data_IF_755791309262
#
_entry.id   IF_755791309262
#
_cell.length_a   1.000
_cell.length_b   1.000
_cell.length_c   1.000
_cell.angle_alpha   90.00
_cell.angle_beta   90.00
_cell.angle_gamma   90.00
#
_symmetry.space_group_name_H-M   'P 1'
#
loop_
_entity.id
_entity.type
_entity.pdbx_description
1 polymer ?
#
# COMPACT_ATOMS: atom_id res chain seq x y z
N UNK A 1 -0.59 5.67 -98.35
CA UNK A 1 -1.08 5.21 -97.06
C UNK A 1 -1.11 6.16 -95.62
N UNK A 2 -1.94 6.37 -95.83
CA UNK A 2 -2.01 7.76 -94.78
C UNK A 2 -2.63 7.37 -93.45
N UNK A 3 -2.00 6.88 -92.21
CA UNK A 3 -2.79 6.30 -91.07
C UNK A 3 -3.02 7.64 -90.15
N UNK A 4 -4.02 7.61 -89.99
CA UNK A 4 -4.97 8.61 -88.81
C UNK A 4 -5.19 7.70 -87.27
N UNK A 5 -4.25 8.93 -86.54
CA UNK A 5 -3.82 8.98 -85.41
C UNK A 5 -5.05 9.18 -84.34
N UNK A 6 -5.92 8.50 -84.08
CA UNK A 6 -6.85 8.98 -83.56
C UNK A 6 -6.92 9.49 -82.05
N UNK A 7 -6.52 10.60 -81.54
CA UNK A 7 -6.09 10.87 -79.76
C UNK A 7 -7.58 10.93 -79.49
N UNK A 8 -7.67 9.94 -78.49
CA UNK A 8 -8.98 9.93 -77.30
C UNK A 8 -9.01 10.98 -76.52
N UNK A 9 -9.40 12.05 -76.11
CA UNK A 9 -9.53 12.88 -75.38
C UNK A 9 -10.20 12.44 -74.07
N UNK A 10 -9.77 11.84 -73.05
CA UNK A 10 -10.16 12.04 -71.84
C UNK A 10 -10.61 12.80 -71.01
N UNK A 11 -12.24 12.79 -70.74
CA UNK A 11 -12.70 13.85 -70.64
C UNK A 11 -12.59 13.77 -68.77
N UNK A 12 -12.36 15.02 -68.84
CA UNK A 12 -12.00 15.13 -66.44
C UNK A 12 -13.28 14.65 -66.23
N UNK A 13 -13.36 13.95 -65.21
CA UNK A 13 -14.22 13.43 -64.49
C UNK A 13 -14.92 14.83 -63.53
N UNK A 14 -16.26 14.56 -63.44
CA UNK A 14 -16.91 15.83 -63.00
C UNK A 14 -16.58 15.93 -61.88
N UNK A 15 -16.43 17.00 -61.37
CA UNK A 15 -16.07 17.91 -59.94
C UNK A 15 -16.37 17.36 -58.31
N UNK A 16 -18.53 17.11 -58.70
CA UNK A 16 -18.72 16.05 -57.40
C UNK A 16 -18.25 14.39 -57.29
N UNK A 17 -17.70 13.90 -58.55
CA UNK A 17 -17.55 12.54 -57.95
C UNK A 17 -15.62 12.50 -57.44
N UNK A 18 -14.81 13.82 -57.82
CA UNK A 18 -13.34 13.83 -57.41
C UNK A 18 -13.18 14.11 -55.76
N UNK A 19 -14.57 15.22 -55.67
CA UNK A 19 -14.60 15.50 -54.18
C UNK A 19 -15.48 14.36 -53.34
N UNK A 20 -16.20 13.03 -54.26
CA UNK A 20 -16.28 11.82 -52.93
C UNK A 20 -15.66 10.63 -53.45
N UNK A 21 -14.52 11.13 -54.34
CA UNK A 21 -13.27 10.28 -54.30
C UNK A 21 -12.65 10.68 -52.83
N UNK A 22 -12.07 12.01 -52.46
CA UNK A 22 -11.45 12.20 -51.81
C UNK A 22 -11.45 12.42 -50.32
N UNK A 23 -13.14 12.54 -50.31
CA UNK A 23 -13.71 12.05 -49.11
C UNK A 23 -13.78 10.62 -48.72
N UNK A 24 -14.04 9.81 -49.70
CA UNK A 24 -13.42 8.36 -49.05
C UNK A 24 -12.45 7.67 -49.01
N UNK A 25 -11.30 8.47 -49.66
CA UNK A 25 -9.80 8.41 -49.22
C UNK A 25 -9.25 8.54 -48.32
N UNK A 26 -9.79 9.85 -47.96
CA UNK A 26 -9.90 10.05 -46.61
C UNK A 26 -10.19 9.90 -45.35
N UNK A 27 -11.18 9.22 -45.10
CA UNK A 27 -12.11 8.58 -44.41
C UNK A 27 -11.49 7.14 -44.20
N UNK A 28 -11.10 6.38 -45.36
CA UNK A 28 -10.33 5.16 -45.50
C UNK A 28 -9.05 5.08 -45.04
N UNK A 29 -8.50 6.39 -45.23
CA UNK A 29 -7.03 6.74 -44.27
C UNK A 29 -6.79 6.92 -43.23
N UNK A 30 -8.07 7.46 -42.26
CA UNK A 30 -8.32 7.82 -41.16
C UNK A 30 -8.63 6.44 -40.11
N UNK A 31 -9.23 5.28 -40.78
CA UNK A 31 -9.81 3.97 -40.11
C UNK A 31 -8.48 3.56 -39.58
N UNK A 32 -7.40 3.23 -40.01
CA UNK A 32 -6.27 2.50 -39.71
C UNK A 32 -5.70 2.89 -38.36
N UNK A 33 -5.80 4.29 -38.29
CA UNK A 33 -5.14 5.23 -37.15
C UNK A 33 -6.05 4.89 -36.02
N UNK A 34 -7.18 4.51 -35.71
CA UNK A 34 -8.30 4.64 -34.95
C UNK A 34 -7.84 2.88 -34.13
N UNK A 35 -7.29 2.17 -35.30
CA UNK A 35 -7.47 1.01 -35.01
C UNK A 35 -6.23 0.66 -34.01
N UNK A 36 -4.98 1.61 -34.10
CA UNK A 36 -4.27 1.86 -32.63
C UNK A 36 -4.13 2.23 -31.79
N UNK A 37 -5.15 2.61 -31.31
CA UNK A 37 -6.03 3.05 -29.98
C UNK A 37 -6.58 1.60 -29.21
N UNK A 38 -6.67 0.90 -28.96
CA UNK A 38 -6.78 -0.67 -28.69
C UNK A 38 -6.06 -0.16 -27.13
N UNK A 39 -7.33 -0.05 -26.00
CA UNK A 39 -6.76 -0.43 -24.78
C UNK A 39 -5.88 -1.64 -24.51
N UNK A 40 -4.49 -1.23 -24.15
CA UNK A 40 -3.57 -2.42 -23.92
C UNK A 40 -4.11 -3.28 -22.30
N UNK A 41 -5.27 -4.00 -22.55
CA UNK A 41 -5.56 -5.12 -21.34
C UNK A 41 -4.76 -5.02 -20.42
N UNK A 42 -3.17 -5.23 -20.99
CA UNK A 42 -1.99 -5.68 -20.23
C UNK A 42 -1.58 -4.42 -19.82
N UNK A 43 -1.12 -4.44 -18.34
CA UNK A 43 -0.14 -4.02 -17.42
C UNK A 43 1.61 -3.56 -18.33
N UNK A 44 2.00 -2.69 -18.94
CA UNK A 44 3.11 -2.91 -19.39
C UNK A 44 3.97 -2.50 -18.34
N UNK A 45 3.47 -1.56 -17.23
CA UNK A 45 4.52 -1.11 -16.25
C UNK A 45 5.17 -1.94 -15.39
N UNK A 46 6.34 -2.33 -14.59
CA UNK A 46 6.72 -2.89 -13.58
C UNK A 46 6.20 -3.01 -12.51
N UNK A 47 4.77 -2.01 -12.01
CA UNK A 47 4.50 -1.79 -10.91
C UNK A 47 3.02 -2.43 -10.93
N UNK A 48 3.14 -3.30 -10.38
CA UNK A 48 1.61 -3.88 -9.87
C UNK A 48 0.09 -2.74 -9.91
N UNK A 49 -0.73 -3.28 -10.49
CA UNK A 49 -2.02 -2.84 -10.19
C UNK A 49 -2.85 -3.56 -9.02
N UNK A 50 -2.19 -4.26 -8.10
CA UNK A 50 -2.62 -4.66 -7.02
C UNK A 50 -1.87 -4.51 -6.32
N UNK A 51 -2.05 -3.11 -5.56
CA UNK A 51 -1.15 -2.82 -4.59
C UNK A 51 -1.95 -3.03 -3.01
N UNK A 52 -1.33 -2.71 -1.77
CA UNK A 52 -2.02 -2.92 -0.47
C UNK A 52 -2.32 -1.91 -0.43
N UNK A 53 -3.71 -2.79 0.22
CA UNK A 53 -4.71 -1.23 0.56
C UNK A 53 -4.79 -1.02 2.19
N UNK A 54 -4.90 0.08 3.04
CA UNK A 54 -4.59 -0.42 4.70
C UNK A 54 -6.60 0.10 4.99
N UNK A 55 -7.12 -0.46 5.34
CA UNK A 55 -8.74 0.14 5.95
C UNK A 55 -8.34 0.00 7.50
N UNK A 56 -9.05 0.89 7.83
CA UNK A 56 -8.89 0.95 9.52
C UNK A 56 -10.47 0.76 10.38
N UNK A 57 -10.50 -0.63 11.45
CA UNK A 57 -11.94 -0.50 11.95
C UNK A 57 -11.44 0.09 13.42
N UNK A 58 -12.65 0.77 14.51
CA UNK A 58 -12.39 1.44 15.31
C UNK A 58 -13.37 0.88 16.22
N UNK A 59 -13.21 0.43 17.33
CA UNK A 59 -14.25 -0.27 18.20
C UNK A 59 -14.28 0.83 19.51
N UNK A 60 -15.43 0.92 20.32
CA UNK A 60 -15.23 1.70 21.64
C UNK A 60 -16.08 1.05 22.49
N UNK A 61 -15.39 1.25 24.00
CA UNK A 61 -16.03 0.77 24.81
C UNK A 61 -16.03 1.51 25.70
N UNK A 62 -17.36 1.93 26.75
CA UNK A 62 -17.57 2.77 27.90
C UNK A 62 -17.37 2.54 29.02
N UNK A 63 -15.89 2.50 29.72
CA UNK A 63 -15.42 1.72 31.06
C UNK A 63 -16.17 2.53 32.27
N UNK A 64 -17.15 2.03 33.19
CA UNK A 64 -17.88 2.81 34.19
C UNK A 64 -17.34 3.24 35.12
N UNK A 65 -17.59 4.22 35.89
CA UNK A 65 -16.80 4.64 37.50
C UNK A 65 -17.92 3.77 37.93
N UNK A 66 -17.48 2.83 38.99
CA UNK A 66 -18.54 1.75 39.73
C UNK A 66 -18.66 3.14 41.45
N UNK A 67 -17.53 4.17 41.75
CA UNK A 67 -17.47 5.07 42.78
C UNK A 67 -16.43 4.48 43.32
N UNK A 68 -15.43 3.98 42.73
CA UNK A 68 -14.21 3.34 43.25
C UNK A 68 -12.77 4.25 42.52
N UNK A 69 -11.22 4.16 42.84
CA UNK A 69 -10.91 4.94 42.30
C UNK A 69 -9.96 4.17 41.20
N UNK A 70 -10.19 2.89 41.01
CA UNK A 70 -10.44 1.87 40.61
C UNK A 70 -11.27 0.95 39.66
N UNK A 71 -10.76 0.04 38.74
CA UNK A 71 -11.63 -0.79 38.10
C UNK A 71 -12.28 -1.90 38.67
N UNK A 72 -13.77 -1.85 38.57
CA UNK A 72 -14.22 -2.63 39.84
C UNK A 72 -14.39 -3.64 38.74
N UNK A 73 -14.28 -5.32 39.91
CA UNK A 73 -14.02 -6.95 39.54
C UNK A 73 -15.13 -7.01 38.29
N UNK A 74 -16.32 -6.45 38.51
CA UNK A 74 -17.63 -6.98 37.32
C UNK A 74 -17.15 -6.14 35.93
N UNK A 75 -17.02 -4.50 36.32
CA UNK A 75 -16.06 -3.71 34.64
C UNK A 75 -15.13 -4.79 34.69
N UNK A 76 -13.81 -4.81 35.07
CA UNK A 76 -12.97 -5.86 34.48
C UNK A 76 -13.04 -7.24 34.05
N UNK A 77 -14.29 -7.69 34.41
CA UNK A 77 -14.79 -9.19 33.36
C UNK A 77 -15.57 -8.89 32.15
N UNK A 78 -16.44 -7.39 32.18
CA UNK A 78 -16.74 -7.26 31.28
C UNK A 78 -15.87 -6.43 30.37
N UNK A 79 -15.04 -5.46 30.49
CA UNK A 79 -13.90 -5.01 29.57
C UNK A 79 -13.09 -6.41 29.07
N UNK A 80 -12.69 -7.45 29.66
CA UNK A 80 -11.93 -8.49 29.80
C UNK A 80 -12.51 -9.57 28.03
N UNK A 81 -14.33 -9.70 28.60
CA UNK A 81 -14.97 -10.27 27.38
C UNK A 81 -14.97 -9.82 25.88
N UNK A 82 -14.98 -8.35 25.85
CA UNK A 82 -15.12 -7.47 24.86
C UNK A 82 -14.08 -7.65 24.52
N UNK A 83 -12.71 -7.35 25.00
CA UNK A 83 -11.30 -7.62 24.61
C UNK A 83 -11.54 -9.33 23.94
N UNK A 84 -11.64 -10.03 24.06
CA UNK A 84 -12.08 -11.53 24.02
C UNK A 84 -12.95 -11.51 22.80
N UNK A 85 -14.11 -11.17 22.72
CA UNK A 85 -14.97 -10.92 21.39
C UNK A 85 -14.44 -10.44 20.36
N UNK A 86 -13.12 -9.12 20.26
CA UNK A 86 -12.61 -8.84 19.47
C UNK A 86 -11.51 -9.46 19.07
N UNK A 87 -11.04 -10.72 19.46
CA UNK A 87 -9.96 -11.41 18.93
C UNK A 87 -8.55 -10.49 19.15
N UNK A 88 -8.49 -9.21 20.03
CA UNK A 88 -6.95 -8.45 20.22
C UNK A 88 -6.14 -8.79 19.92
N UNK A 89 -5.09 -8.23 19.38
CA UNK A 89 -4.06 -8.92 18.52
C UNK A 89 -3.07 -8.04 18.36
N UNK A 90 -1.58 -8.08 18.95
CA UNK A 90 -0.71 -7.24 18.20
C UNK A 90 -0.63 -6.86 17.29
N UNK A 91 -0.29 -4.97 16.97
CA UNK A 91 -0.70 -4.15 16.28
C UNK A 91 -2.07 -3.60 16.18
N UNK A 92 -2.99 -3.67 17.43
CA UNK A 92 -3.76 -3.17 17.54
C UNK A 92 -3.44 -2.01 18.64
N UNK A 93 -4.08 -1.15 18.31
CA UNK A 93 -4.11 0.92 19.14
C UNK A 93 -4.61 0.85 20.24
N UNK A 94 -4.71 1.31 21.34
CA UNK A 94 -5.59 1.38 22.17
C UNK A 94 -5.15 2.53 22.84
N UNK A 95 -6.04 3.79 23.09
CA UNK A 95 -6.78 5.28 23.26
C UNK A 95 -7.39 5.11 24.64
N UNK A 96 -7.13 6.16 25.35
CA UNK A 96 -8.41 6.20 26.32
C UNK A 96 -8.47 7.70 26.12
N UNK A 97 -9.92 7.77 26.16
CA UNK A 97 -10.64 9.22 26.33
C UNK A 97 -11.40 9.45 27.38
N UNK A 98 -11.37 10.36 27.23
CA UNK A 98 -12.75 11.48 28.38
C UNK A 98 -13.32 12.01 28.48
N UNK A 99 -14.05 12.77 28.84
CA UNK A 99 -15.43 13.92 29.14
C UNK A 99 -14.42 15.59 29.36
N UNK A 100 -13.17 15.23 30.02
CA UNK A 100 -12.51 16.20 30.26
C UNK A 100 -12.19 15.90 31.81
N UNK A 101 -12.64 15.17 32.32
CA UNK A 101 -12.22 14.68 33.80
C UNK A 101 -11.25 14.21 33.70
N UNK A 102 -10.36 14.62 35.06
CA UNK A 102 -9.39 13.64 35.47
C UNK A 102 -9.73 11.95 35.48
N UNK A 103 -9.00 11.02 34.50
CA UNK A 103 -9.52 10.00 35.18
C UNK A 103 -8.31 9.36 35.86
N UNK A 104 -8.62 9.02 37.31
CA UNK A 104 -8.26 8.28 38.39
C UNK A 104 -6.78 6.80 37.55
N UNK A 105 -5.66 7.93 38.56
CA UNK A 105 -4.62 6.79 37.77
C UNK A 105 -4.77 5.49 38.49
N UNK A 106 -5.28 4.80 39.57
CA UNK A 106 -5.68 3.48 39.76
C UNK A 106 -6.35 3.13 38.43
N UNK A 107 -7.59 3.59 37.90
CA UNK A 107 -8.41 3.33 36.74
C UNK A 107 -7.58 2.90 35.33
N UNK A 108 -6.59 3.84 35.28
CA UNK A 108 -5.80 3.80 34.29
C UNK A 108 -4.53 2.75 34.17
N UNK A 109 -4.24 2.72 35.29
CA UNK A 109 -2.96 1.40 36.02
C UNK A 109 -3.86 -0.10 35.45
N UNK A 110 -4.76 -0.40 36.06
CA UNK A 110 -5.61 -1.37 35.93
C UNK A 110 -6.12 -1.55 34.72
N UNK A 111 -6.69 -1.14 33.99
CA UNK A 111 -6.72 -0.97 32.57
C UNK A 111 -5.52 -1.54 31.93
N UNK A 112 -4.65 -0.77 31.75
CA UNK A 112 -3.20 -0.88 31.19
C UNK A 112 -2.42 -2.34 31.78
N UNK A 113 -2.90 -2.84 32.95
CA UNK A 113 -2.52 -4.35 33.29
C UNK A 113 -3.40 -5.19 32.64
N UNK A 114 -4.26 -4.97 32.13
CA UNK A 114 -5.79 -6.25 31.57
C UNK A 114 -5.24 -5.65 30.04
N UNK A 115 -4.85 -4.49 29.68
CA UNK A 115 -4.40 -4.65 28.31
C UNK A 115 -3.03 -5.24 28.48
N UNK A 116 -2.12 -5.18 28.96
CA UNK A 116 -0.44 -5.95 28.91
C UNK A 116 -0.82 -7.14 28.93
N UNK A 117 -1.61 -7.79 29.49
CA UNK A 117 -1.62 -9.03 29.78
C UNK A 117 -1.91 -9.78 28.05
N UNK A 118 -2.38 -8.73 27.33
CA UNK A 118 -2.82 -9.44 25.76
C UNK A 118 -1.77 -8.67 24.72
N UNK A 119 -0.41 -8.19 25.11
CA UNK A 119 0.38 -7.64 24.84
C UNK A 119 -0.38 -5.96 24.11
N UNK A 120 -1.02 -5.74 24.35
CA UNK A 120 -1.29 -4.12 24.47
C UNK A 120 -0.90 -3.08 24.85
N UNK A 121 -0.86 -1.97 24.40
CA UNK A 121 -0.42 -0.71 25.48
C UNK A 121 -1.37 0.41 25.08
N UNK A 122 -1.25 1.26 26.28
CA UNK A 122 -1.99 2.84 26.21
C UNK A 122 -1.16 3.78 25.32
N UNK A 123 -1.79 4.15 23.97
CA UNK A 123 -1.25 4.99 23.05
C UNK A 123 -1.58 6.32 23.05
N UNK A 124 -1.23 7.38 23.31
CA UNK A 124 -1.47 8.58 23.28
C UNK A 124 -2.57 9.23 21.69
N UNK A 125 -2.89 8.17 20.68
CA UNK A 125 -3.36 8.97 20.05
C UNK A 125 -4.88 8.29 20.28
N UNK A 126 -5.44 9.40 20.89
CA UNK A 126 -6.79 9.32 21.26
C UNK A 126 -7.19 9.53 19.89
N UNK A 127 -8.19 9.11 19.14
CA UNK A 127 -9.02 9.95 18.03
C UNK A 127 -10.02 10.46 18.30
N UNK A 128 -10.46 11.83 18.31
CA UNK A 128 -11.16 13.05 18.55
C UNK A 128 -12.79 12.24 17.56
N UNK A 129 -12.40 11.45 16.74
CA UNK A 129 -13.48 10.51 16.06
C UNK A 129 -14.21 9.76 16.86
N UNK A 130 -14.16 9.30 17.97
CA UNK A 130 -14.44 8.24 18.73
C UNK A 130 -15.69 8.97 19.62
N UNK A 131 -15.87 10.15 19.68
CA UNK A 131 -16.76 10.92 20.19
C UNK A 131 -16.38 11.26 21.82
N UNK A 132 -17.12 11.86 22.45
CA UNK A 132 -17.48 12.09 24.10
C UNK A 132 -17.51 10.78 24.76
N UNK A 133 -16.96 9.91 25.44
CA UNK A 133 -17.93 9.34 26.53
C UNK A 133 -18.82 9.76 27.19
N UNK A 134 -19.91 8.88 27.78
CA UNK A 134 -21.16 9.07 29.22
C UNK A 134 -20.18 9.78 30.29
N UNK A 135 -21.14 10.92 30.60
CA UNK A 135 -20.60 11.47 32.24
C UNK A 135 -20.56 10.06 33.13
N UNK A 136 -19.16 10.26 33.99
CA UNK A 136 -19.00 9.06 34.93
C UNK A 136 -18.20 7.84 33.98
N UNK A 137 -17.87 7.99 32.82
CA UNK A 137 -17.23 6.88 32.28
C UNK A 137 -16.17 7.35 31.41
N UNK A 138 -15.09 6.29 31.14
CA UNK A 138 -13.62 6.41 30.40
C UNK A 138 -13.76 5.77 28.84
N UNK A 139 -13.80 6.33 28.11
CA UNK A 139 -13.94 5.24 26.63
C UNK A 139 -12.60 4.68 26.51
N UNK A 140 -12.68 3.76 25.56
CA UNK A 140 -11.63 2.89 25.33
C UNK A 140 -11.69 2.49 23.89
N UNK A 141 -11.11 3.19 23.28
CA UNK A 141 -10.77 3.22 21.72
C UNK A 141 -9.85 1.93 20.97
N UNK A 142 -10.22 1.27 20.63
CA UNK A 142 -9.54 0.27 20.11
C UNK A 142 -9.69 0.38 18.28
N UNK A 143 -8.18 0.42 17.87
CA UNK A 143 -8.35 0.73 16.76
C UNK A 143 -7.14 -0.33 16.09
N UNK A 144 -8.04 -1.20 14.46
CA UNK A 144 -7.49 -2.25 14.11
C UNK A 144 -7.04 -1.35 12.78
N UNK A 145 -5.72 -1.85 12.03
CA UNK A 145 -5.22 -1.64 10.92
C UNK A 145 -5.29 -2.98 9.97
N UNK A 146 -5.64 -2.87 8.83
CA UNK A 146 -6.02 -4.34 8.40
C UNK A 146 -5.26 -3.94 6.46
N UNK A 147 -4.26 -4.92 6.43
CA UNK A 147 -4.02 -4.82 5.19
C UNK A 147 -4.11 -5.60 4.36
N UNK A 148 -5.29 -5.01 2.56
CA UNK A 148 -5.06 -6.19 2.09
C UNK A 148 -5.00 -6.03 0.46
N UNK A 149 -5.02 -6.91 -0.22
CA UNK A 149 -4.88 -6.76 -1.67
C UNK A 149 -6.47 -6.99 -2.37
N UNK A 150 -7.21 -5.99 -2.88
CA UNK A 150 -7.95 -6.33 -3.59
C UNK A 150 -7.76 -6.51 -4.61
N UNK A 151 -8.90 -7.32 -5.35
CA UNK A 151 -9.12 -8.29 -6.26
C UNK A 151 -7.80 -9.12 -6.57
N UNK A 152 -7.20 -9.63 -5.73
CA UNK A 152 -6.81 -10.94 -5.63
C UNK A 152 -7.12 -12.29 -5.29
N UNK A 153 -7.16 -13.21 -5.44
CA UNK A 153 -6.40 -13.77 -6.72
C UNK A 153 -7.00 -13.38 -8.23
N UNK A 154 -6.59 -12.35 -9.37
CA UNK A 154 -6.86 -12.31 -10.34
C UNK A 154 -6.20 -13.57 -11.53
N UNK A 155 -7.13 -14.17 -12.02
CA UNK A 155 -6.50 -15.04 -13.16
C UNK A 155 -6.84 -14.97 -14.55
N UNK A 156 -7.90 -13.21 -15.04
CA UNK A 156 -9.06 -13.28 -15.94
C UNK A 156 -7.50 -13.19 -17.40
N UNK A 157 -6.15 -13.40 -17.12
CA UNK A 157 -5.33 -13.26 -18.04
C UNK A 157 -4.26 -14.01 -17.83
N UNK A 158 -3.79 -14.74 -19.26
CA UNK A 158 -2.52 -15.77 -19.42
C UNK A 158 -1.59 -14.71 -19.49
N UNK A 159 -0.28 -15.36 -19.23
CA UNK A 159 0.57 -14.41 -19.77
C UNK A 159 1.44 -14.72 -20.90
N UNK A 160 1.26 -16.39 -20.83
CA UNK A 160 1.22 -16.85 -22.48
C UNK A 160 0.71 -16.90 -23.75
N UNK A 161 -0.24 -15.89 -24.03
CA UNK A 161 -1.04 -15.59 -24.96
C UNK A 161 0.30 -14.11 -25.29
N UNK A 162 0.44 -13.55 -24.04
CA UNK A 162 0.51 -12.02 -24.08
C UNK A 162 2.23 -12.26 -25.63
N UNK A 163 1.25 -11.36 -26.40
CA UNK A 163 2.65 -11.24 -27.44
C UNK A 163 3.48 -9.40 -27.57
N UNK A 164 2.75 -9.11 -26.32
CA UNK A 164 2.89 -7.25 -26.43
C UNK A 164 3.98 -7.32 -25.26
N UNK A 165 4.08 -8.14 -24.27
CA UNK A 165 5.39 -8.12 -23.34
C UNK A 165 4.54 -7.53 -22.15
N UNK A 166 3.57 -7.49 -21.29
CA UNK A 166 2.72 -6.73 -20.30
C UNK A 166 2.88 -8.21 -19.43
N UNK A 167 2.17 -7.56 -18.07
CA UNK A 167 2.66 -8.59 -17.18
C UNK A 167 1.37 -9.46 -17.22
N UNK A 168 0.96 -10.53 -16.46
CA UNK A 168 0.19 -11.00 -16.52
C UNK A 168 -1.19 -10.69 -15.05
N UNK A 169 -2.79 -10.69 -15.67
CA UNK A 169 -3.78 -10.31 -14.59
C UNK A 169 -3.32 -10.34 -12.72
N UNK A 170 -2.69 -11.56 -12.69
CA UNK A 170 -2.02 -11.96 -11.27
C UNK A 170 -1.04 -11.18 -10.75
N UNK A 171 -0.24 -10.43 -11.52
CA UNK A 171 1.35 -10.11 -11.16
C UNK A 171 0.80 -9.24 -9.81
N UNK A 172 1.67 -9.61 -9.15
CA UNK A 172 1.82 -8.93 -7.46
C UNK A 172 1.17 -9.50 -6.81
N UNK A 173 0.03 -10.12 -7.04
CA UNK A 173 -1.13 -10.51 -6.26
C UNK A 173 -0.07 -11.75 -5.05
N UNK A 174 0.69 -12.13 -5.54
CA UNK A 174 1.05 -13.03 -4.51
C UNK A 174 2.66 -12.40 -3.57
N UNK A 175 3.02 -11.49 -3.92
CA UNK A 175 4.18 -10.88 -3.25
C UNK A 175 3.22 -9.73 -2.85
N UNK A 176 2.12 -9.01 -3.08
CA UNK A 176 1.73 -7.83 -2.56
C UNK A 176 0.49 -8.22 -1.02
N UNK A 177 0.20 -9.63 -1.74
CA UNK A 177 -0.78 -10.46 -0.61
C UNK A 177 -0.03 -10.83 0.81
N UNK A 178 1.66 -11.32 0.57
CA UNK A 178 2.47 -11.74 1.23
C UNK A 178 2.66 -10.67 2.12
N UNK A 179 3.22 -9.72 1.71
CA UNK A 179 3.25 -7.96 2.40
C UNK A 179 2.24 -7.75 3.14
N UNK A 180 0.95 -7.64 2.64
CA UNK A 180 -0.07 -7.27 3.32
C UNK A 180 0.24 -8.26 4.97
N UNK A 181 0.16 -9.60 4.51
CA UNK A 181 -0.54 -10.72 5.83
C UNK A 181 0.79 -10.41 6.55
N UNK A 182 2.32 -9.93 6.34
CA UNK A 182 3.28 -10.00 7.15
C UNK A 182 3.88 -8.94 7.74
N UNK A 183 2.93 -7.89 7.18
CA UNK A 183 3.52 -6.72 8.15
C UNK A 183 2.84 -6.35 9.34
N UNK A 184 3.96 -6.35 10.23
CA UNK A 184 3.51 -6.21 11.58
C UNK A 184 2.59 -4.57 11.94
N UNK A 185 2.83 -3.16 11.60
CA UNK A 185 1.89 -2.50 11.65
C UNK A 185 1.54 -2.16 10.19
N UNK A 186 0.16 -2.48 9.55
CA UNK A 186 -0.15 -1.92 8.31
C UNK A 186 -0.01 -0.77 7.94
N UNK A 187 -0.35 0.75 9.03
CA UNK A 187 -0.28 1.57 8.85
C UNK A 187 1.37 2.23 8.24
N UNK A 188 2.60 1.43 8.63
CA UNK A 188 3.86 1.74 8.39
C UNK A 188 3.58 1.69 6.43
N UNK A 189 3.04 0.98 5.91
CA UNK A 189 2.58 1.05 3.80
C UNK A 189 2.28 1.76 3.55
N UNK A 190 1.86 2.93 4.12
CA UNK A 190 1.32 4.14 4.00
C UNK A 190 2.14 5.55 4.29
N UNK A 191 2.91 5.16 5.36
CA UNK A 191 3.32 6.26 6.28
C UNK A 191 4.37 5.62 6.23
N UNK A 192 4.98 4.90 6.18
CA UNK A 192 6.48 4.36 6.85
C UNK A 192 6.36 4.67 8.27
N UNK A 193 7.20 3.68 8.78
CA UNK A 193 7.55 4.19 9.93
C UNK A 193 8.35 5.12 10.50
N UNK A 194 7.79 6.01 11.52
CA UNK A 194 8.85 7.68 11.53
C UNK A 194 9.48 6.27 12.74
N UNK A 195 10.76 6.64 11.82
CA UNK A 195 12.23 6.08 12.88
C UNK A 195 12.15 7.16 13.89
N UNK A 196 11.87 6.87 15.03
CA UNK A 196 12.08 7.65 16.84
C UNK A 196 13.71 7.25 16.96
N UNK A 197 14.05 7.69 15.91
CA UNK A 197 15.90 7.25 15.80
C UNK A 197 16.95 8.09 15.15
N UNK A 198 16.99 9.30 15.43
CA UNK A 198 18.10 10.32 15.17
C UNK A 198 19.16 9.45 15.59
N UNK A 199 19.32 8.39 16.49
CA UNK A 199 20.47 7.05 16.82
C UNK A 199 20.97 6.40 15.56
N UNK A 200 19.66 5.98 15.51
CA UNK A 200 20.02 4.82 14.03
C UNK A 200 20.35 5.68 12.94
N UNK A 201 19.99 6.84 12.35
CA UNK A 201 20.16 7.34 11.41
C UNK A 201 21.65 7.99 11.92
N UNK A 202 22.40 8.76 12.72
CA UNK A 202 24.12 8.66 13.21
C UNK A 202 24.70 7.43 13.00
N UNK A 203 23.99 6.33 13.66
CA UNK A 203 24.87 4.98 13.08
C UNK A 203 24.76 4.72 11.84
N UNK A 204 23.69 4.46 11.13
CA UNK A 204 23.88 4.30 9.73
C UNK A 204 24.49 5.28 8.28
N UNK A 205 24.50 6.57 9.47
CA UNK A 205 26.14 7.40 8.86
C UNK A 205 26.98 7.61 9.09
N UNK A 206 27.26 7.19 10.46
CA UNK A 206 28.55 6.66 10.88
C UNK A 206 29.20 5.54 10.04
N UNK A 207 28.04 4.23 9.75
CA UNK A 207 28.77 3.28 9.14
C UNK A 207 29.19 3.78 7.67
N UNK A 208 28.09 4.55 7.04
CA UNK A 208 28.17 4.47 5.49
C UNK A 208 29.28 5.76 5.20
N UNK A 209 30.05 6.18 6.40
CA UNK A 209 30.99 7.62 6.65
C UNK A 209 32.51 6.66 6.50
N UNK A 210 32.36 5.74 7.56
CA UNK A 210 33.30 4.78 8.02
C UNK A 210 33.59 3.96 6.44
N UNK A 211 32.78 3.29 5.84
CA UNK A 211 33.32 2.70 4.75
C UNK A 211 33.73 3.52 3.85
N UNK A 212 33.07 4.68 3.31
CA UNK A 212 33.69 5.52 2.63
C UNK A 212 35.15 6.55 2.80
N UNK A 213 35.39 5.89 3.90
CA UNK A 213 36.33 5.94 4.10
C UNK A 213 38.21 5.29 4.15
N UNK A 214 37.36 3.98 4.33
CA UNK A 214 37.95 2.65 4.15
C UNK A 214 39.01 2.74 3.02
N UNK A 215 39.80 2.62 2.70
CA UNK A 215 41.00 2.18 1.52
C UNK A 215 40.08 0.40 1.02
N UNK A 216 39.77 0.39 -0.42
CA UNK A 216 39.35 -0.43 -0.87
C UNK A 216 40.36 -1.57 -0.58
N UNK A 217 39.81 -2.67 -0.26
CA UNK A 217 40.27 -4.42 -0.29
C UNK A 217 41.03 -4.26 -1.81
N UNK A 218 42.22 -4.64 -1.51
CA UNK A 218 43.60 -4.34 -2.54
C UNK A 218 44.32 -3.45 -2.99
N UNK A 219 43.82 -2.65 -2.72
CA UNK A 219 44.64 -1.27 -2.25
C UNK A 219 45.87 -1.17 -2.50
N UNK A 220 46.60 -2.32 -1.55
CA UNK A 220 47.89 -2.55 -1.42
C UNK A 220 48.80 -3.54 -2.15
N UNK A 221 47.95 -3.79 -3.09
CA UNK A 221 48.38 -4.87 -4.09
C UNK A 221 48.38 -6.21 -3.36
N UNK A 222 48.72 -7.33 -4.44
CA UNK A 222 48.27 -8.61 -4.03
C UNK A 222 50.11 -8.77 -3.46
N UNK A 223 49.94 -9.38 -2.31
CA UNK A 223 51.37 -9.71 -1.76
C UNK A 223 52.00 -10.76 -2.75
N UNK A 224 53.37 -10.73 -2.82
CA UNK A 224 54.23 -11.84 -3.84
C UNK A 224 53.85 -12.86 -2.75
N UNK A 225 53.58 -14.17 -3.16
CA UNK A 225 53.51 -15.22 -2.23
C UNK A 225 55.07 -15.50 -3.25
N UNK A 226 55.93 -15.65 -2.15
CA UNK A 226 57.54 -15.86 -2.64
C UNK A 226 57.31 -17.78 -2.87
N UNK A 227 57.08 -18.17 -3.64
CA UNK A 227 57.16 -19.84 -3.81
C UNK A 227 58.74 -20.61 -3.54
N UNK A 228 59.06 -20.98 -2.45
CA UNK A 228 59.82 -21.58 -2.24
C UNK A 228 61.54 -20.93 -1.64
N UNK A 229 61.52 -21.62 -0.61
CA UNK A 229 63.12 -21.29 -0.24
C UNK A 229 63.32 -22.04 0.58
N UNK A 230 63.86 -23.00 0.46
CA UNK A 230 64.43 -24.28 2.06
C UNK A 230 63.89 -24.30 3.15
#
# INVERSE_FOLDING_TARGET
>A
MIHDFSISASRPAPLPALRRALRLGLLAAVLPLAACGGESRYNTSVESVHQPVVSHATYVYDVRFDGGDGLSPNEAARLSGWLDSLDVSYGDKVAIASDGALVPLAMQKDIADLLGHRGLMIGTDGSAAAGVPPAGAVRLILRRAIASVPGCPDWSTRQESDMVGGTSSNYGCGVNGNLAAMVANPDDLVRGESSNSALRTDTSNRAIETYRKQTPTGAGGLKTLSAGGN
#
